data_IF_815731895711
#
_entry.id   IF_815731895711
#
_cell.length_a   1.000
_cell.length_b   1.000
_cell.length_c   1.000
_cell.angle_alpha   90.00
_cell.angle_beta   90.00
_cell.angle_gamma   90.00
#
_symmetry.space_group_name_H-M   'P 1'
#
loop_
_entity.id
_entity.type
_entity.pdbx_description
1 polymer ?
#
# COMPACT_ATOMS: atom_id res chain seq x y z
N UNK A 1 10.04 -30.32 24.49
CA UNK A 1 9.73 -29.84 23.03
C UNK A 1 9.21 -29.22 22.68
N UNK A 2 9.56 -27.34 22.62
CA UNK A 2 8.24 -26.27 22.52
C UNK A 2 7.89 -26.63 21.28
N UNK A 3 5.90 -26.42 21.21
CA UNK A 3 5.09 -25.94 19.97
C UNK A 3 5.80 -24.53 19.86
N UNK A 4 6.18 -24.66 18.07
CA UNK A 4 6.79 -23.78 17.59
C UNK A 4 5.81 -23.88 16.63
N UNK A 5 4.57 -22.99 16.37
CA UNK A 5 4.31 -22.03 15.28
C UNK A 5 3.63 -23.05 14.08
N UNK A 6 1.98 -22.67 14.63
CA UNK A 6 1.26 -22.74 14.08
C UNK A 6 1.33 -21.24 12.60
N UNK A 7 2.13 -21.72 11.73
CA UNK A 7 1.92 -20.46 10.57
C UNK A 7 0.68 -21.29 9.49
N UNK A 8 -0.34 -20.94 9.95
CA UNK A 8 -1.51 -21.03 8.76
C UNK A 8 -2.00 -19.61 8.35
N UNK A 9 -0.71 -18.81 7.98
CA UNK A 9 -1.02 -17.69 7.39
C UNK A 9 -0.65 -17.65 6.19
N UNK A 10 -1.60 -17.33 4.76
CA UNK A 10 -1.72 -17.68 3.98
C UNK A 10 -0.33 -17.52 2.83
N UNK A 11 0.31 -19.01 2.45
CA UNK A 11 1.12 -18.65 1.56
C UNK A 11 1.50 -18.00 0.51
N UNK A 12 0.39 -17.30 0.11
CA UNK A 12 0.18 -16.10 -0.90
C UNK A 12 0.91 -14.87 -0.82
N UNK A 13 0.84 -14.25 0.25
CA UNK A 13 1.35 -13.33 0.87
C UNK A 13 2.86 -13.31 0.62
N UNK A 14 3.23 -11.96 0.10
CA UNK A 14 5.27 -12.01 0.23
C UNK A 14 5.03 -11.40 1.39
N UNK A 15 6.30 -11.92 2.14
CA UNK A 15 6.73 -11.67 3.61
C UNK A 15 7.25 -9.77 3.58
N UNK A 16 7.43 -9.17 2.74
CA UNK A 16 6.89 -7.50 2.93
C UNK A 16 5.86 -7.25 3.03
N UNK A 17 4.71 -7.62 2.85
CA UNK A 17 3.75 -7.15 2.54
C UNK A 17 2.84 -7.75 4.08
N UNK A 18 3.75 -7.93 5.03
CA UNK A 18 3.47 -8.17 6.15
C UNK A 18 2.65 -6.35 7.12
N UNK A 19 1.45 -6.24 7.29
CA UNK A 19 1.68 -4.93 8.36
C UNK A 19 1.99 -5.10 9.72
N UNK A 20 3.30 -4.48 9.76
CA UNK A 20 3.90 -4.13 11.26
C UNK A 20 2.42 -3.72 12.07
N UNK A 21 2.84 -4.94 13.57
CA UNK A 21 1.89 -4.46 14.84
C UNK A 21 1.40 -3.12 15.09
N UNK A 22 3.36 -2.55 15.10
CA UNK A 22 3.77 -1.02 15.62
C UNK A 22 2.90 -0.02 14.74
N UNK A 23 2.10 0.97 15.30
CA UNK A 23 2.21 1.91 14.64
C UNK A 23 3.27 2.53 14.08
N UNK A 24 3.43 2.72 12.70
CA UNK A 24 4.30 3.70 11.50
C UNK A 24 3.44 5.22 11.12
N UNK A 25 4.54 6.26 10.92
CA UNK A 25 4.04 7.17 10.19
C UNK A 25 4.17 7.28 8.78
N UNK A 26 3.01 8.25 8.26
CA UNK A 26 2.98 7.66 6.72
C UNK A 26 4.05 7.87 6.24
N UNK A 27 5.36 8.75 6.34
CA UNK A 27 6.57 8.59 5.85
C UNK A 27 7.43 7.21 5.56
N UNK A 28 6.94 6.68 7.22
CA UNK A 28 7.80 5.09 7.64
C UNK A 28 6.97 3.82 6.47
N UNK A 29 5.57 4.17 6.26
CA UNK A 29 4.91 3.30 5.05
C UNK A 29 4.95 3.58 3.62
N UNK A 30 5.61 4.83 3.54
CA UNK A 30 5.68 5.00 1.89
C UNK A 30 6.73 4.52 1.66
N UNK A 31 8.32 4.70 2.47
CA UNK A 31 9.44 3.62 2.35
C UNK A 31 9.04 2.13 2.05
N UNK A 32 8.11 1.98 2.59
CA UNK A 32 7.82 0.07 2.51
C UNK A 32 8.00 -0.63 1.59
N UNK A 33 8.59 -1.79 1.11
CA UNK A 33 8.73 -2.59 0.22
C UNK A 33 8.26 -3.93 0.14
N UNK A 34 6.82 -4.35 -0.49
CA UNK A 34 6.74 -5.36 -0.45
C UNK A 34 7.28 -6.91 -1.57
N UNK A 35 7.94 -5.79 -2.43
CA UNK A 35 8.75 -7.24 -3.32
C UNK A 35 10.07 -6.53 -3.77
N UNK A 36 11.36 -6.86 -3.46
CA UNK A 36 12.49 -6.03 -3.87
C UNK A 36 13.29 -7.58 -4.60
N UNK A 37 12.87 -7.60 -5.98
CA UNK A 37 13.45 -9.12 -6.39
C UNK A 37 13.96 -8.64 -7.95
N UNK A 38 14.91 -9.51 -8.40
CA UNK A 38 15.58 -9.46 -10.39
C UNK A 38 14.55 -10.88 -10.77
N UNK A 39 13.50 -10.20 -11.94
CA UNK A 39 13.09 -11.12 -12.45
C UNK A 39 13.63 -10.96 -14.31
N UNK A 40 13.40 -12.23 -14.85
CA UNK A 40 13.92 -12.19 -16.27
C UNK A 40 13.75 -10.91 -17.25
N UNK A 41 12.57 -9.96 -16.68
CA UNK A 41 12.74 -8.75 -17.37
C UNK A 41 13.36 -7.49 -17.12
N UNK A 42 13.93 -7.96 -15.52
CA UNK A 42 14.68 -6.73 -15.03
C UNK A 42 14.81 -6.75 -13.43
N UNK A 43 14.94 -5.51 -12.70
CA UNK A 43 14.87 -5.27 -11.26
C UNK A 43 13.25 -4.80 -10.59
N UNK A 44 12.40 -5.64 -10.38
CA UNK A 44 11.31 -5.02 -9.76
C UNK A 44 10.96 -4.48 -8.28
N UNK A 45 10.67 -3.56 -8.13
CA UNK A 45 10.35 -2.99 -6.89
C UNK A 45 8.85 -2.63 -7.04
N UNK A 46 8.15 -3.18 -5.96
CA UNK A 46 6.59 -3.29 -5.42
C UNK A 46 6.61 -2.41 -4.55
N UNK A 47 6.11 -1.43 -3.99
CA UNK A 47 5.67 -0.96 -2.55
C UNK A 47 4.67 -1.23 -2.09
N UNK A 48 4.82 -1.19 -0.63
CA UNK A 48 3.75 -2.30 0.24
C UNK A 48 2.16 -1.01 -0.14
N UNK A 49 2.39 0.58 0.42
CA UNK A 49 1.45 1.55 0.29
C UNK A 49 1.91 2.47 -0.29
N UNK A 50 0.49 3.11 -1.10
CA UNK A 50 0.17 3.79 -1.66
C UNK A 50 -0.07 5.05 -0.90
N UNK A 51 0.51 6.08 -1.38
CA UNK A 51 0.49 7.91 -0.64
C UNK A 51 -0.84 8.38 -1.37
N UNK A 52 -1.89 8.34 -0.38
CA UNK A 52 -2.64 9.12 -1.26
C UNK A 52 -2.99 10.58 -0.33
N UNK A 53 -3.63 11.99 -1.21
CA UNK A 53 -4.14 12.92 -0.99
C UNK A 53 -5.00 12.98 -0.83
N UNK A 54 -6.02 13.23 0.51
CA UNK A 54 -7.26 13.67 0.48
C UNK A 54 -7.86 14.91 0.16
N UNK A 55 -9.56 15.35 0.27
CA UNK A 55 -9.68 16.40 -0.03
C UNK A 55 -9.58 18.10 0.85
N UNK A 56 -8.90 17.39 2.05
CA UNK A 56 -8.38 18.71 3.00
C UNK A 56 -6.62 18.49 2.85
N UNK A 57 -5.67 17.74 2.07
CA UNK A 57 -4.70 18.04 1.93
C UNK A 57 -4.29 16.82 2.85
N UNK A 58 -4.56 15.71 3.53
CA UNK A 58 -4.32 15.24 4.45
C UNK A 58 -3.27 13.95 3.55
N UNK A 59 -2.49 13.26 3.63
CA UNK A 59 -1.70 12.34 3.13
C UNK A 59 -1.75 11.33 4.32
N UNK A 60 -2.39 10.15 3.59
CA UNK A 60 -2.64 8.70 3.76
C UNK A 60 -2.15 7.63 3.04
N UNK A 61 -0.69 6.82 3.82
CA UNK A 61 -0.35 5.77 3.29
C UNK A 61 -1.66 4.84 3.23
N UNK A 62 -2.05 3.75 2.64
CA UNK A 62 -2.73 2.95 1.84
C UNK A 62 -2.23 1.63 1.54
N UNK A 63 -2.70 0.68 2.17
CA UNK A 63 -2.11 -0.55 1.96
C UNK A 63 -2.52 -1.38 1.11
N UNK A 64 -1.92 -2.01 -0.11
CA UNK A 64 -2.47 -2.13 -1.72
C UNK A 64 -3.67 -3.13 -1.71
N UNK A 65 -3.12 -4.15 -0.70
CA UNK A 65 -4.78 -5.21 -0.48
C UNK A 65 -5.74 -5.19 0.44
N UNK A 66 -5.29 -4.55 1.28
CA UNK A 66 -6.00 -4.29 2.98
C UNK A 66 -7.17 -3.20 2.38
N UNK A 67 -6.63 -1.78 1.93
CA UNK A 67 -7.27 -0.44 1.45
C UNK A 67 -7.92 -0.26 0.22
N UNK A 68 -7.86 -1.86 -0.53
CA UNK A 68 -8.49 -1.46 -1.72
C UNK A 68 -9.65 -0.50 -2.09
N UNK A 69 -10.56 -0.75 -0.93
CA UNK A 69 -12.00 0.01 -1.66
C UNK A 69 -11.99 0.99 -1.10
N UNK A 70 -10.99 1.85 -0.22
CA UNK A 70 -10.45 3.16 0.15
C UNK A 70 -9.61 3.57 -0.94
N UNK A 71 -9.05 3.10 -1.28
CA UNK A 71 -8.08 3.29 -2.81
C UNK A 71 -9.33 3.46 -4.06
N UNK A 72 -10.03 2.72 -4.30
CA UNK A 72 -10.60 3.15 -5.43
C UNK A 72 -12.15 3.99 -5.37
N UNK A 73 -12.20 4.59 -3.96
CA UNK A 73 -12.92 5.74 -2.78
C UNK A 73 -12.25 7.15 -3.86
N UNK A 74 -10.79 7.05 -3.11
CA UNK A 74 -9.76 8.12 -3.60
C UNK A 74 -9.77 8.13 -5.13
N UNK A 75 -9.54 7.07 -5.85
CA UNK A 75 -9.90 7.31 -7.08
C UNK A 75 -10.93 7.51 -8.01
N UNK A 76 -11.83 7.33 -7.52
CA UNK A 76 -13.33 7.84 -7.95
C UNK A 76 -13.67 9.14 -7.45
N UNK A 77 -13.03 9.90 -6.55
CA UNK A 77 -13.17 11.15 -5.85
C UNK A 77 -11.94 11.80 -6.39
N UNK A 78 -11.19 11.67 -6.84
CA UNK A 78 -10.00 12.45 -7.94
C UNK A 78 -10.64 12.54 -9.32
N UNK A 79 -11.75 12.91 -9.34
CA UNK A 79 -11.68 13.32 -10.77
C UNK A 79 -11.01 14.69 -11.25
N UNK A 80 -10.82 14.77 -12.38
CA UNK A 80 -9.88 16.06 -13.00
C UNK A 80 -10.71 16.75 -13.51
N UNK A 81 -10.80 17.88 -13.92
CA UNK A 81 -11.23 18.77 -14.64
C UNK A 81 -10.52 18.72 -16.06
N UNK A 82 -11.17 19.76 -16.96
CA UNK A 82 -10.74 19.60 -18.21
C UNK A 82 -9.26 19.85 -18.37
N UNK A 83 -8.60 20.71 -17.83
CA UNK A 83 -7.11 21.22 -17.23
C UNK A 83 -6.17 20.02 -17.08
N UNK A 84 -6.71 19.31 -16.37
CA UNK A 84 -6.49 17.62 -15.52
C UNK A 84 -6.01 17.90 -13.99
N UNK A 85 -6.44 19.20 -13.47
CA UNK A 85 -6.30 19.08 -12.37
C UNK A 85 -6.87 18.39 -11.47
N UNK A 86 -7.15 18.01 -10.22
CA UNK A 86 -7.84 17.12 -9.28
C UNK A 86 -8.62 17.75 -9.26
N UNK A 87 -9.91 17.30 -9.05
CA UNK A 87 -11.21 18.23 -8.45
C UNK A 87 -11.94 17.20 -7.42
N UNK A 88 -12.36 17.71 -6.18
CA UNK A 88 -12.86 16.40 -5.20
C UNK A 88 -14.20 17.48 -5.59
N UNK A 89 -14.95 16.27 -5.62
CA UNK A 89 -16.99 16.03 -6.33
C UNK A 89 -17.92 16.20 -5.02
#
# INVERSE_FOLDING_TARGET
>A
MSQSDKENDNLAINPGDRVKEESQTVEEKSDQVAVDSWDVTGHVTVPTYFVAEGEEGEKEALHHVKDAEEISDVIREARVDEDGNRTWC
#
